data_IF_668835508481
#
_entry.id   IF_668835508481
#
_cell.length_a   1.000
_cell.length_b   1.000
_cell.length_c   1.000
_cell.angle_alpha   90.00
_cell.angle_beta   90.00
_cell.angle_gamma   90.00
#
_symmetry.space_group_name_H-M   'P 1'
#
loop_
_entity.id
_entity.type
_entity.pdbx_description
1 polymer ?
#
# COMPACT_ATOMS: atom_id res chain seq x y z
N UNK A 1 0.36 -76.52 -6.07
CA UNK A 1 -0.34 -77.35 -7.14
C UNK A 1 -1.60 -76.25 -7.64
N UNK A 2 -1.53 -75.77 -9.14
CA UNK A 2 -2.18 -75.42 -9.72
C UNK A 2 -3.28 -74.22 -9.62
N UNK A 3 -3.71 -72.89 -10.67
CA UNK A 3 -4.55 -72.63 -11.16
C UNK A 3 -5.32 -72.82 -11.83
N UNK A 4 -6.51 -72.70 -11.85
CA UNK A 4 -6.98 -71.79 -13.20
C UNK A 4 -8.64 -71.06 -12.34
N UNK A 5 -9.43 -70.07 -13.13
CA UNK A 5 -9.46 -69.50 -14.18
C UNK A 5 -9.97 -68.37 -14.42
N UNK A 6 -9.35 -67.00 -15.12
CA UNK A 6 -10.30 -65.86 -15.16
C UNK A 6 -12.04 -65.60 -16.14
N UNK A 7 -12.03 -64.30 -15.75
CA UNK A 7 -13.31 -63.85 -16.79
C UNK A 7 -13.73 -63.05 -16.06
N UNK A 8 -13.42 -61.38 -16.35
CA UNK A 8 -14.04 -60.75 -17.35
C UNK A 8 -15.22 -59.79 -16.56
N UNK A 9 -15.76 -58.29 -16.22
CA UNK A 9 -16.50 -57.58 -16.87
C UNK A 9 -15.78 -56.12 -16.57
N UNK A 10 -16.34 -55.06 -17.31
CA UNK A 10 -15.90 -53.66 -17.08
C UNK A 10 -16.77 -53.55 -16.31
N UNK A 11 -16.60 -52.51 -15.30
CA UNK A 11 -17.53 -51.21 -14.40
C UNK A 11 -16.66 -50.12 -14.05
N UNK A 12 -16.83 -48.76 -15.34
CA UNK A 12 -16.38 -48.04 -15.34
C UNK A 12 -16.96 -46.82 -14.47
N UNK A 13 -16.61 -45.92 -13.91
CA UNK A 13 -17.23 -44.66 -12.93
C UNK A 13 -16.97 -45.11 -11.02
N UNK A 14 -16.74 -43.69 -10.57
CA UNK A 14 -17.43 -42.58 -10.68
C UNK A 14 -16.11 -41.37 -10.13
N UNK A 15 -16.21 -40.26 -9.89
CA UNK A 15 -16.03 -39.04 -9.24
C UNK A 15 -14.40 -38.61 -8.51
N UNK A 16 -13.53 -38.14 -9.30
CA UNK A 16 -12.65 -37.60 -8.72
C UNK A 16 -13.20 -36.87 -7.27
N UNK A 17 -12.92 -36.70 -6.43
CA UNK A 17 -12.78 -36.56 -5.50
C UNK A 17 -12.55 -35.06 -4.67
N UNK A 18 -13.07 -33.90 -5.24
CA UNK A 18 -12.66 -32.44 -4.71
C UNK A 18 -13.58 -31.97 -3.17
N UNK A 19 -12.77 -32.16 -2.64
CA UNK A 19 -13.01 -31.94 -1.18
C UNK A 19 -11.74 -30.53 -0.99
N UNK A 20 -11.72 -29.26 -1.39
CA UNK A 20 -10.83 -28.31 -1.09
C UNK A 20 -11.57 -27.44 -1.14
N UNK A 21 -13.44 -27.14 -0.50
CA UNK A 21 -13.90 -26.20 0.09
C UNK A 21 -13.64 -24.88 0.51
N UNK A 22 -13.12 -23.98 -0.50
CA UNK A 22 -12.66 -22.85 0.24
C UNK A 22 -14.57 -21.91 -0.20
N UNK A 23 -14.62 -21.09 1.17
CA UNK A 23 -15.31 -20.29 1.00
C UNK A 23 -15.12 -18.93 0.31
N UNK A 24 -15.62 -19.36 -0.87
CA UNK A 24 -15.64 -18.29 -1.80
C UNK A 24 -16.86 -17.19 -2.06
N UNK A 25 -16.52 -16.36 -0.42
CA UNK A 25 -17.92 -15.40 -0.89
C UNK A 25 -17.35 -14.62 0.09
N UNK A 26 -16.68 -13.86 -1.21
CA UNK A 26 -16.22 -12.03 -1.50
C UNK A 26 -17.35 -11.79 -2.09
N UNK A 27 -18.07 -11.25 -1.53
CA UNK A 27 -19.56 -10.00 -2.08
C UNK A 27 -19.02 -8.94 -2.38
N UNK A 28 -18.26 -8.88 -3.58
CA UNK A 28 -17.80 -8.05 -4.64
C UNK A 28 -19.64 -7.38 -5.26
N UNK A 29 -19.76 -6.54 -4.57
CA UNK A 29 -21.29 -5.79 -5.28
C UNK A 29 -20.81 -5.31 -6.79
N UNK A 30 -20.87 -5.43 -7.44
CA UNK A 30 -20.73 -4.68 -8.64
C UNK A 30 -21.89 -4.01 -9.12
N UNK A 31 -20.74 -2.80 -8.54
CA UNK A 31 -21.20 -1.48 -8.64
C UNK A 31 -20.97 -1.39 -9.96
N UNK A 32 -22.02 -0.78 -10.97
CA UNK A 32 -21.68 0.03 -12.20
C UNK A 32 -20.31 0.25 -12.69
N UNK A 33 -19.99 0.40 -13.36
CA UNK A 33 -18.73 1.22 -13.80
C UNK A 33 -19.09 2.32 -13.89
N UNK A 34 -18.83 3.44 -13.33
CA UNK A 34 -18.75 4.84 -13.74
C UNK A 34 -17.50 5.02 -14.03
N UNK A 35 -17.35 5.73 -15.52
CA UNK A 35 -16.80 5.73 -16.08
C UNK A 35 -16.24 7.19 -15.45
N UNK A 36 -15.38 6.79 -14.60
CA UNK A 36 -14.51 8.04 -14.12
C UNK A 36 -13.35 8.40 -15.09
N UNK A 37 -13.58 9.76 -15.93
CA UNK A 37 -12.61 10.38 -16.82
C UNK A 37 -11.47 10.12 -15.86
N UNK A 38 -10.30 9.21 -16.33
CA UNK A 38 -9.12 9.76 -15.21
C UNK A 38 -8.24 10.43 -15.69
N UNK A 39 -8.92 11.35 -16.49
CA UNK A 39 -8.52 13.41 -16.39
C UNK A 39 -9.22 13.70 -16.06
N UNK A 40 -9.45 13.62 -13.99
CA UNK A 40 -9.84 14.93 -13.61
C UNK A 40 -9.40 14.51 -12.21
N UNK A 41 -8.49 13.63 -11.76
CA UNK A 41 -7.35 13.56 -10.76
C UNK A 41 -6.29 14.25 -10.63
N UNK A 42 -6.39 15.80 -10.48
CA UNK A 42 -4.91 16.66 -10.62
C UNK A 42 -3.95 16.33 -9.56
N UNK A 43 -3.85 15.20 -9.12
CA UNK A 43 -3.21 14.91 -8.24
C UNK A 43 -1.64 15.56 -7.97
N UNK A 44 -1.72 16.53 -7.20
CA UNK A 44 -0.44 17.30 -7.37
C UNK A 44 0.79 16.97 -5.90
N UNK A 45 1.71 16.84 -6.44
CA UNK A 45 2.94 16.85 -5.32
C UNK A 45 3.15 15.18 -4.75
N UNK A 46 3.56 15.29 -3.26
CA UNK A 46 3.41 14.21 -2.91
C UNK A 46 2.48 13.59 -1.95
N UNK A 47 2.20 12.59 -2.31
CA UNK A 47 1.22 11.69 -1.51
C UNK A 47 1.24 11.02 -0.48
N UNK A 48 0.53 11.79 0.72
CA UNK A 48 1.30 11.67 1.89
C UNK A 48 0.08 10.57 3.06
N UNK A 49 0.64 9.58 3.97
CA UNK A 49 -0.24 8.85 4.67
C UNK A 49 0.11 8.79 6.17
N UNK A 50 -0.42 9.19 6.92
CA UNK A 50 -0.12 9.63 8.27
C UNK A 50 -0.82 8.39 9.12
N UNK A 51 -0.37 8.00 9.91
CA UNK A 51 -0.59 6.99 11.01
C UNK A 51 -0.38 6.77 12.55
N UNK A 52 -1.25 6.25 13.01
CA UNK A 52 -1.18 6.36 14.47
C UNK A 52 -0.86 5.62 15.60
N UNK A 53 -0.09 3.95 14.78
CA UNK A 53 1.23 3.51 14.97
C UNK A 53 2.58 4.07 14.37
N UNK A 54 3.59 3.17 14.26
CA UNK A 54 4.64 3.25 13.80
C UNK A 54 4.90 2.22 13.24
N UNK A 55 4.39 1.27 13.01
CA UNK A 55 4.47 0.35 12.34
C UNK A 55 3.91 0.35 10.35
N UNK A 56 3.68 1.46 10.15
CA UNK A 56 2.97 2.11 8.99
C UNK A 56 1.58 1.34 8.85
N UNK A 57 0.65 0.87 9.64
CA UNK A 57 -0.69 0.05 9.19
C UNK A 57 -1.93 0.61 9.79
N UNK A 58 -1.86 1.57 10.70
CA UNK A 58 -3.20 2.29 11.18
C UNK A 58 -3.12 3.58 10.54
N UNK A 59 -3.71 3.51 9.08
CA UNK A 59 -3.70 4.78 8.54
C UNK A 59 -5.04 6.18 9.11
N UNK A 60 -4.39 7.04 9.66
CA UNK A 60 -5.04 8.31 10.24
C UNK A 60 -6.18 9.27 8.79
N UNK A 61 -4.90 9.43 8.24
CA UNK A 61 -4.93 10.37 7.38
C UNK A 61 -3.90 10.04 6.12
N UNK A 62 -4.96 10.83 5.07
CA UNK A 62 -4.24 10.63 3.35
C UNK A 62 -4.39 11.78 2.50
N UNK A 63 -3.46 12.38 2.77
CA UNK A 63 -3.11 14.02 2.00
C UNK A 63 -2.75 13.88 1.01
N UNK A 64 -2.23 15.18 0.07
CA UNK A 64 -1.36 15.51 -0.79
C UNK A 64 -0.76 17.08 -0.31
N UNK A 65 0.74 16.91 -0.99
CA UNK A 65 1.48 18.15 -0.54
C UNK A 65 2.22 18.67 -1.84
N UNK A 66 1.68 20.20 -1.95
CA UNK A 66 1.91 20.21 -3.18
C UNK A 66 3.38 20.68 -3.26
N UNK A 67 3.92 21.28 -2.01
CA UNK A 67 5.33 21.46 -1.85
C UNK A 67 6.31 20.77 -1.07
N UNK A 68 7.47 21.32 -0.43
CA UNK A 68 8.12 20.55 0.63
C UNK A 68 7.31 20.47 1.85
N UNK A 69 6.92 21.14 1.96
CA UNK A 69 6.29 21.18 3.35
C UNK A 69 5.17 20.32 3.28
N UNK A 70 5.57 19.25 4.46
CA UNK A 70 4.96 18.16 4.52
C UNK A 70 4.14 17.65 5.70
N UNK A 71 3.90 19.27 6.55
CA UNK A 71 3.26 19.12 7.85
C UNK A 71 1.60 19.17 7.62
N UNK A 72 1.02 18.67 8.93
CA UNK A 72 -0.87 18.57 8.98
C UNK A 72 -0.77 19.86 9.98
N UNK A 73 -1.68 20.79 9.74
CA UNK A 73 -2.02 22.10 10.41
C UNK A 73 -3.38 20.98 11.18
N UNK A 74 -3.09 20.92 12.12
CA UNK A 74 -4.12 20.17 13.54
C UNK A 74 -5.80 21.08 13.29
N UNK A 75 -5.30 22.25 13.09
CA UNK A 75 -6.84 23.12 13.19
C UNK A 75 -7.39 22.84 11.70
N UNK A 76 -6.76 22.06 10.52
CA UNK A 76 -7.37 21.91 9.11
C UNK A 76 -8.05 20.38 9.31
N UNK A 77 -7.88 19.37 10.14
CA UNK A 77 -8.39 18.51 10.44
C UNK A 77 -9.35 18.51 11.19
N UNK A 78 -9.37 19.34 12.28
CA UNK A 78 -10.45 19.34 13.95
C UNK A 78 -11.98 18.71 13.66
N UNK A 79 -12.48 19.73 12.16
CA UNK A 79 -13.75 18.68 11.75
C UNK A 79 -14.16 17.73 11.07
N UNK A 80 -12.65 17.38 10.71
CA UNK A 80 -12.38 15.76 10.06
C UNK A 80 -11.96 14.66 10.41
N UNK A 81 -11.00 15.08 11.82
CA UNK A 81 -10.46 13.64 12.58
C UNK A 81 -10.93 13.93 14.26
N UNK A 82 -10.70 12.72 14.69
CA UNK A 82 -11.27 12.83 15.99
C UNK A 82 -10.26 12.95 17.02
N UNK A 83 -10.02 13.74 17.81
CA UNK A 83 -8.57 14.47 19.08
C UNK A 83 -7.55 12.59 18.99
N UNK A 84 -7.95 11.35 19.49
CA UNK A 84 -7.57 10.53 19.34
C UNK A 84 -6.65 9.91 18.03
N UNK A 85 -7.29 9.94 16.79
CA UNK A 85 -6.40 10.42 15.65
C UNK A 85 -5.26 11.15 15.24
N UNK A 86 -5.43 12.56 15.87
CA UNK A 86 -4.74 13.58 15.51
C UNK A 86 -2.92 13.41 16.24
N UNK A 87 -2.90 12.27 16.27
CA UNK A 87 -1.23 11.74 17.10
C UNK A 87 -0.73 11.18 16.23
N UNK A 88 -0.39 11.42 15.07
CA UNK A 88 0.22 10.90 14.09
C UNK A 88 2.11 10.52 14.89
N UNK A 89 2.46 8.99 14.65
CA UNK A 89 3.08 8.29 15.05
C UNK A 89 4.24 8.22 14.14
N UNK A 90 3.87 7.82 13.01
CA UNK A 90 4.70 7.79 11.57
C UNK A 90 4.10 8.29 10.33
N UNK A 91 4.84 8.29 9.22
CA UNK A 91 4.15 9.22 7.99
C UNK A 91 4.76 8.16 6.75
N UNK A 92 4.16 8.41 5.51
CA UNK A 92 4.97 7.85 4.25
C UNK A 92 4.35 8.50 3.13
N UNK A 93 5.31 9.22 2.52
CA UNK A 93 4.84 10.09 1.22
C UNK A 93 5.75 9.06 -0.11
N UNK A 94 4.80 9.10 -1.05
CA UNK A 94 5.62 9.08 -2.12
C UNK A 94 4.48 9.63 -3.50
N UNK A 95 5.87 9.83 -4.69
CA UNK A 95 5.78 10.72 -5.46
C UNK A 95 6.59 11.04 -6.70
N UNK A 96 7.08 12.00 -7.21
CA UNK A 96 7.90 12.51 -8.12
C UNK A 96 8.25 13.73 -7.99
N UNK A 97 9.79 13.86 -7.77
CA UNK A 97 10.51 15.21 -7.88
C UNK A 97 11.25 15.49 -9.59
N UNK A 98 10.51 16.48 -9.74
CA UNK A 98 11.41 17.00 -10.94
C UNK A 98 12.30 17.96 -10.84
N UNK A 99 13.83 17.78 -11.63
CA UNK A 99 14.63 19.28 -10.92
C UNK A 99 14.58 20.49 -12.25
N UNK A 100 14.57 21.09 -11.96
CA UNK A 100 14.35 22.30 -13.12
C UNK A 100 15.34 22.69 -13.76
N UNK A 101 16.81 21.87 -13.54
CA UNK A 101 18.15 22.11 -14.11
C UNK A 101 18.92 20.81 -13.62
N UNK A 102 19.81 20.33 -14.82
CA UNK A 102 20.73 19.60 -14.10
C UNK A 102 21.86 19.94 -13.04
N UNK A 103 22.29 19.01 -12.29
CA UNK A 103 23.01 19.42 -11.29
C UNK A 103 22.99 18.35 -10.08
N UNK A 104 23.90 18.46 -9.16
CA UNK A 104 24.02 17.79 -7.72
C UNK A 104 23.53 18.23 -6.77
N UNK A 105 22.68 17.49 -5.97
CA UNK A 105 21.62 17.65 -5.12
C UNK A 105 21.72 17.22 -4.06
N UNK A 106 21.76 17.62 -2.84
CA UNK A 106 21.30 16.99 -1.76
C UNK A 106 20.22 17.42 -0.90
N UNK A 107 19.42 15.89 -0.54
CA UNK A 107 17.64 16.32 0.18
C UNK A 107 18.36 16.22 1.85
N UNK A 108 17.75 16.63 2.52
CA UNK A 108 16.97 17.05 3.77
C UNK A 108 15.86 16.90 4.05
N UNK A 109 15.53 16.84 5.42
CA UNK A 109 14.49 16.92 6.31
C UNK A 109 14.34 17.23 7.57
N UNK A 110 13.45 18.00 7.81
CA UNK A 110 13.34 18.36 9.08
C UNK A 110 14.02 17.67 10.39
N UNK A 111 13.75 16.39 10.04
CA UNK A 111 14.26 15.74 10.83
C UNK A 111 14.77 13.90 10.56
N UNK A 112 16.47 14.21 10.03
CA UNK A 112 17.21 12.99 8.83
C UNK A 112 17.27 11.94 10.38
N UNK A 113 17.32 12.17 11.48
CA UNK A 113 17.44 10.72 12.92
C UNK A 113 15.96 10.24 12.52
N UNK A 114 15.02 10.75 11.86
CA UNK A 114 14.22 9.84 12.19
C UNK A 114 13.41 9.44 10.55
N UNK A 115 14.27 9.37 9.63
CA UNK A 115 13.58 9.74 7.95
C UNK A 115 14.53 8.58 7.84
N UNK A 116 13.98 7.85 6.36
CA UNK A 116 14.46 7.17 5.38
C UNK A 116 13.89 7.70 4.31
N UNK A 117 14.65 8.17 3.01
CA UNK A 117 14.45 8.63 2.01
C UNK A 117 15.06 7.88 1.04
N UNK A 118 14.48 7.20 -0.38
CA UNK A 118 14.99 6.91 -1.48
C UNK A 118 14.44 7.55 -2.81
N UNK A 119 15.49 7.97 -3.40
CA UNK A 119 14.71 8.47 -5.21
C UNK A 119 15.76 7.52 -5.80
N UNK A 120 14.30 6.95 -7.33
CA UNK A 120 15.02 5.74 -7.82
C UNK A 120 15.57 4.78 -7.45
N UNK A 121 15.11 3.74 -6.21
CA UNK A 121 15.81 3.30 -5.56
C UNK A 121 16.87 2.67 -5.04
N UNK A 122 18.05 4.20 -4.72
CA UNK A 122 18.95 4.97 -4.32
C UNK A 122 18.58 5.32 -2.47
N UNK A 123 18.89 5.16 -1.66
CA UNK A 123 18.81 5.24 -0.60
C UNK A 123 19.74 6.64 -0.58
N UNK A 124 19.09 8.04 -0.40
CA UNK A 124 19.90 9.20 -0.16
C UNK A 124 19.87 9.59 1.38
N UNK A 125 18.99 8.89 2.14
CA UNK A 125 18.83 9.28 3.63
C UNK A 125 18.99 7.87 4.38
N UNK A 126 19.81 7.87 4.90
CA UNK A 126 19.94 6.69 5.77
C UNK A 126 20.79 6.95 6.99
N UNK A 127 19.93 6.39 8.21
CA UNK A 127 20.11 6.63 9.31
C UNK A 127 21.93 6.16 9.76
N UNK A 128 22.61 5.78 8.85
CA UNK A 128 23.79 5.22 9.28
C UNK A 128 24.98 6.31 9.66
N UNK A 129 24.96 7.50 10.39
CA UNK A 129 26.29 8.16 10.97
C UNK A 129 25.56 8.98 11.68
N UNK A 130 24.87 8.33 13.02
CA UNK A 130 24.84 9.22 13.98
C UNK A 130 25.57 7.97 14.83
N UNK A 131 27.16 8.56 15.64
CA UNK A 131 27.53 7.53 16.28
C UNK A 131 27.31 7.22 17.85
#
# INVERSE_FOLDING_TARGET
MKLPKMYTCLLATALLGQFATYPELSHAASSEREIINDQDANFKGLLGYYFTDKELKETALISNSESGDLSVDNDQIDDMLPEELKQFKSAMWTGFVKAGKSGEYTFSTSDNDHTILWIDDQQVIDQSSST
#
